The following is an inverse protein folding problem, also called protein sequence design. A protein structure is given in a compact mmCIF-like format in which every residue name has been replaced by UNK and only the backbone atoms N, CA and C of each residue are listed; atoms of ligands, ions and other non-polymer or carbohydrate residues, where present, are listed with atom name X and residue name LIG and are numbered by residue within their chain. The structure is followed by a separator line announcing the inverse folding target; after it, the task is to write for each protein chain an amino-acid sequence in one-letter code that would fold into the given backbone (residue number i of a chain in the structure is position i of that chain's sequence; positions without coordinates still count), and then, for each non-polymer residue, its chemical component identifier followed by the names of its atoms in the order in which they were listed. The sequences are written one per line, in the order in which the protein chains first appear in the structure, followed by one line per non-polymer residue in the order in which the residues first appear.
data_IF_382075826120
#
_entry.id   IF_382075826120
#
_cell.length_a   1.000
_cell.length_b   1.000
_cell.length_c   1.000
_cell.angle_alpha   90.00
_cell.angle_beta   90.00
_cell.angle_gamma   90.00
#
_symmetry.space_group_name_H-M   'P 1'
#
loop_
_entity.id
_entity.type
_entity.pdbx_description
1 polymer ?
#
# COMPACT_ATOMS: atom_id res chain seq x y z
N UNK A 1 5.28 -58.12 -2.22
CA UNK A 1 4.09 -56.86 -2.01
C UNK A 1 5.07 -55.39 -2.60
N UNK A 2 4.76 -55.02 -3.58
CA UNK A 2 5.71 -53.79 -3.94
C UNK A 2 4.57 -52.54 -3.81
N UNK A 3 4.09 -52.20 -2.84
CA UNK A 3 3.22 -50.84 -2.52
C UNK A 3 4.05 -49.47 -3.22
N UNK A 4 3.71 -49.28 -4.44
CA UNK A 4 3.70 -48.24 -5.27
C UNK A 4 3.41 -46.90 -4.71
N UNK A 5 4.21 -45.99 -4.64
CA UNK A 5 4.12 -44.23 -4.30
C UNK A 5 3.74 -43.67 -5.35
N UNK A 6 2.17 -43.83 -5.94
CA UNK A 6 1.70 -42.25 -7.06
C UNK A 6 2.22 -40.82 -6.00
N UNK A 7 3.27 -40.32 -6.60
CA UNK A 7 3.65 -38.85 -5.93
C UNK A 7 2.84 -38.14 -7.04
N UNK A 8 1.72 -37.13 -6.62
CA UNK A 8 1.17 -36.41 -7.62
C UNK A 8 1.91 -35.21 -7.81
N UNK A 9 2.47 -34.73 -8.78
CA UNK A 9 2.91 -34.13 -9.27
C UNK A 9 2.23 -32.85 -9.32
N UNK A 10 1.76 -31.60 -8.57
CA UNK A 10 1.42 -31.07 -8.57
C UNK A 10 1.85 -29.76 -9.25
N UNK A 11 1.30 -29.55 -10.56
CA UNK A 11 2.32 -28.92 -11.62
C UNK A 11 2.24 -26.98 -11.17
N UNK A 12 2.84 -26.42 -10.74
CA UNK A 12 3.16 -25.36 -10.62
C UNK A 12 2.66 -24.94 -12.18
N UNK A 13 1.15 -24.30 -11.92
CA UNK A 13 1.27 -23.87 -13.26
C UNK A 13 2.09 -22.53 -14.14
N UNK A 14 2.05 -21.89 -14.93
CA UNK A 14 3.11 -21.03 -15.43
C UNK A 14 1.94 -19.93 -14.92
N UNK A 15 2.22 -18.80 -14.38
CA UNK A 15 1.70 -17.88 -14.20
C UNK A 15 0.87 -17.07 -15.72
N UNK A 16 -0.42 -16.80 -15.44
CA UNK A 16 -1.03 -16.11 -16.78
C UNK A 16 -0.62 -14.82 -16.72
N UNK A 17 -0.36 -14.13 -18.02
CA UNK A 17 0.33 -12.89 -18.27
C UNK A 17 -0.07 -12.12 -17.41
N UNK A 18 0.12 -11.04 -16.77
CA UNK A 18 -0.21 -9.81 -15.78
C UNK A 18 -2.13 -9.78 -16.60
N UNK A 19 -2.76 -9.27 -15.31
CA UNK A 19 -3.89 -8.48 -15.53
C UNK A 19 -3.88 -7.03 -16.55
N UNK A 20 -4.54 -7.20 -17.27
CA UNK A 20 -5.12 -5.44 -18.25
C UNK A 20 -4.79 -4.78 -17.56
N UNK A 21 -5.12 -4.11 -16.32
CA UNK A 21 -5.13 -2.82 -15.60
C UNK A 21 -3.63 -3.07 -14.91
N UNK A 22 -2.76 -3.69 -15.13
CA UNK A 22 -1.60 -3.20 -14.73
C UNK A 22 -0.79 -2.40 -15.50
N UNK A 23 -0.71 -0.89 -14.90
CA UNK A 23 0.63 0.04 -15.20
C UNK A 23 1.86 0.12 -15.24
N UNK A 24 2.56 0.57 -16.01
CA UNK A 24 3.66 1.12 -16.02
C UNK A 24 3.78 2.00 -14.44
N UNK A 25 5.14 1.51 -13.95
CA UNK A 25 5.95 2.70 -13.38
C UNK A 25 7.25 2.25 -13.59
N UNK A 26 7.67 3.57 -14.41
CA UNK A 26 9.21 3.88 -14.43
C UNK A 26 9.91 4.31 -13.51
N UNK A 27 11.21 3.07 -13.30
CA UNK A 27 12.51 3.76 -12.46
C UNK A 27 12.04 2.51 -10.89
N UNK A 28 10.44 1.70 -11.00
CA UNK A 28 10.75 0.85 -9.96
C UNK A 28 11.57 -0.44 -10.47
N UNK A 29 12.22 -0.49 -11.77
CA UNK A 29 12.95 -1.42 -11.93
C UNK A 29 14.64 -1.56 -11.10
N UNK A 30 14.96 -0.09 -11.27
CA UNK A 30 16.20 0.04 -10.57
C UNK A 30 16.22 -0.67 -8.91
N UNK A 31 15.02 -0.61 -8.38
CA UNK A 31 14.63 -0.95 -7.01
C UNK A 31 14.70 -2.54 -6.98
N UNK A 32 13.72 -3.28 -8.45
CA UNK A 32 14.01 -4.78 -8.07
C UNK A 32 15.00 -4.99 -8.63
N UNK A 33 15.72 -4.86 -9.08
CA UNK A 33 17.46 -5.50 -9.48
C UNK A 33 18.20 -5.16 -7.70
N UNK A 34 17.88 -4.77 -6.86
CA UNK A 34 18.42 -4.90 -5.57
C UNK A 34 18.44 -6.11 -4.76
N UNK A 35 19.23 -6.80 -4.49
CA UNK A 35 19.25 -8.03 -3.96
C UNK A 35 18.39 -8.01 -2.16
N UNK A 36 18.61 -7.10 -1.63
CA UNK A 36 18.10 -6.88 0.16
C UNK A 36 17.01 -6.03 0.06
N UNK A 37 16.33 -5.95 -1.02
CA UNK A 37 14.89 -4.88 -1.40
C UNK A 37 13.97 -5.61 -0.92
N UNK A 38 13.22 -5.20 0.39
CA UNK A 38 12.08 -5.94 0.65
C UNK A 38 11.04 -5.22 0.89
N UNK A 39 11.09 -3.86 0.84
CA UNK A 39 9.99 -3.10 1.75
C UNK A 39 10.01 -2.08 0.49
N UNK A 40 9.02 -2.10 0.23
CA UNK A 40 8.50 -0.24 -0.47
C UNK A 40 8.05 0.26 0.12
N UNK A 41 7.85 1.52 1.14
CA UNK A 41 6.57 2.44 1.42
C UNK A 41 6.55 3.26 0.65
N UNK A 42 5.30 3.32 0.16
CA UNK A 42 4.03 4.50 -0.48
C UNK A 42 3.65 4.77 0.42
N UNK A 43 4.07 6.57 0.88
CA UNK A 43 3.84 7.72 1.64
C UNK A 43 2.77 8.50 0.49
N UNK A 44 1.64 8.47 1.11
CA UNK A 44 0.16 8.84 0.85
C UNK A 44 -0.57 9.77 1.36
N UNK A 45 -1.02 10.84 0.30
CA UNK A 45 -2.23 11.53 0.68
C UNK A 45 -3.65 10.79 0.88
N UNK A 46 -4.21 10.43 1.85
CA UNK A 46 -5.29 9.86 1.89
C UNK A 46 -6.75 10.68 1.17
N UNK A 47 -7.16 9.30 0.88
CA UNK A 47 -8.45 9.99 -0.08
C UNK A 47 -8.03 10.23 -1.74
N UNK A 48 -6.85 9.98 -2.02
CA UNK A 48 -6.34 10.16 -3.82
C UNK A 48 -6.94 9.14 -4.66
N UNK A 49 -7.67 9.26 -5.84
CA UNK A 49 -7.42 7.88 -6.48
C UNK A 49 -6.24 7.23 -6.92
N UNK A 50 -5.11 8.11 -7.47
CA UNK A 50 -3.71 7.76 -8.62
C UNK A 50 -2.52 7.51 -7.25
N UNK A 51 -2.31 7.79 -5.82
CA UNK A 51 -1.94 6.69 -5.33
C UNK A 51 -1.94 5.44 -4.76
N UNK A 52 -3.16 4.89 -4.52
CA UNK A 52 -3.32 3.61 -4.56
C UNK A 52 -2.82 2.74 -6.05
N UNK A 53 -3.39 3.57 -6.73
CA UNK A 53 -3.19 2.99 -8.07
C UNK A 53 -1.61 2.82 -8.72
N UNK A 54 -0.94 3.85 -8.04
CA UNK A 54 0.62 3.35 -7.69
C UNK A 54 1.15 2.11 -7.19
N UNK A 55 0.79 1.68 -6.04
CA UNK A 55 0.82 0.56 -5.17
C UNK A 55 0.33 -0.81 -5.82
N UNK A 56 -0.41 -0.16 -6.82
CA UNK A 56 -1.20 -1.56 -7.62
C UNK A 56 0.09 -1.70 -8.89
N UNK A 57 0.83 -0.81 -9.34
CA UNK A 57 1.73 -0.78 -10.27
C UNK A 57 2.75 -1.13 -9.92
N UNK A 58 3.28 -1.24 -8.76
CA UNK A 58 4.29 -1.43 -8.32
C UNK A 58 4.15 -3.08 -7.93
N UNK A 59 3.37 -3.63 -7.13
CA UNK A 59 2.56 -5.28 -6.83
C UNK A 59 2.77 -5.69 -8.72
N UNK A 60 2.48 -4.96 -9.60
CA UNK A 60 2.30 -5.42 -11.23
C UNK A 60 3.61 -5.38 -11.37
N UNK A 61 4.99 -4.66 -11.07
CA UNK A 61 6.02 -4.64 -11.48
C UNK A 61 7.20 -5.69 -10.78
N UNK A 62 7.07 -5.65 -9.76
CA UNK A 62 7.33 -6.93 -9.00
C UNK A 62 6.94 -8.93 -8.84
N UNK A 63 5.41 -8.47 -9.84
CA UNK A 63 4.84 -10.04 -10.19
C UNK A 63 5.61 -10.07 -11.39
N UNK A 64 5.82 -9.55 -12.14
CA UNK A 64 6.69 -9.26 -13.26
C UNK A 64 8.42 -9.86 -13.08
N UNK A 65 8.78 -9.44 -12.08
CA UNK A 65 9.98 -9.70 -11.50
C UNK A 65 10.28 -11.11 -11.17
N UNK A 66 8.84 -11.82 -10.58
CA UNK A 66 8.94 -13.14 -10.31
C UNK A 66 9.08 -12.98 -8.56
N UNK A 67 8.71 -11.75 -7.75
CA UNK A 67 8.63 -11.58 -6.39
C UNK A 67 7.96 -12.56 -5.90
N UNK A 68 7.52 -13.25 -4.82
CA UNK A 68 6.41 -13.13 -3.98
C UNK A 68 6.14 -12.05 -3.84
N UNK A 69 4.91 -11.86 -3.42
CA UNK A 69 4.15 -10.10 -2.77
C UNK A 69 3.53 -10.21 -1.82
N UNK A 70 3.30 -9.10 -0.93
CA UNK A 70 2.86 -8.69 0.45
C UNK A 70 2.31 -7.48 0.04
N UNK A 71 1.05 -7.38 -0.43
CA UNK A 71 0.25 -5.84 0.05
C UNK A 71 0.02 -5.74 1.50
N UNK A 72 0.71 -4.52 1.61
CA UNK A 72 0.43 -3.83 2.89
C UNK A 72 -0.51 -2.75 3.07
N UNK A 73 -1.58 -2.51 3.65
CA UNK A 73 -3.07 -1.88 4.00
C UNK A 73 -3.10 -1.47 5.72
N UNK A 74 -3.02 -0.23 5.57
CA UNK A 74 -2.94 0.29 6.74
C UNK A 74 -4.38 0.52 7.33
N UNK A 75 -4.48 -0.61 7.39
CA UNK A 75 -6.04 -0.74 8.04
C UNK A 75 -5.98 -1.70 9.17
N UNK A 76 -6.80 -1.81 10.67
CA UNK A 76 -6.80 -2.34 11.37
C UNK A 76 -6.55 -4.02 11.53
N UNK A 77 -5.48 -4.77 11.78
CA UNK A 77 -5.64 -6.29 12.35
C UNK A 77 -6.80 -6.86 12.14
N UNK A 78 -8.17 -6.49 12.82
CA UNK A 78 -9.49 -6.80 12.63
C UNK A 78 -9.98 -6.88 11.34
N UNK A 79 -9.43 -6.33 10.00
CA UNK A 79 -9.84 -6.65 8.85
C UNK A 79 -8.99 -7.79 8.31
N UNK A 80 -8.19 -8.27 8.23
CA UNK A 80 -6.66 -8.91 7.80
C UNK A 80 -7.94 -10.55 7.30
N UNK A 81 -9.06 -10.93 8.22
CA UNK A 81 -9.30 -12.51 7.99
C UNK A 81 -10.30 -12.13 6.31
N UNK A 82 -10.83 -10.39 6.44
CA UNK A 82 -11.80 -10.30 5.37
C UNK A 82 -10.83 -10.03 4.04
N UNK A 83 -9.39 -9.65 4.36
CA UNK A 83 -8.87 -9.46 2.89
C UNK A 83 -8.28 -10.76 2.65
N UNK A 84 -7.79 -11.68 3.36
CA UNK A 84 -7.34 -13.25 3.41
C UNK A 84 -8.42 -13.86 1.91
N UNK A 85 -9.83 -13.92 2.87
CA UNK A 85 -10.99 -14.39 2.05
C UNK A 85 -10.60 -13.79 0.83
N UNK A 86 -11.00 -12.31 0.75
CA UNK A 86 -11.34 -11.55 -0.74
C UNK A 86 -10.16 -12.22 -1.48
N UNK A 87 -8.80 -12.00 -1.46
CA UNK A 87 -8.24 -12.24 -2.55
C UNK A 87 -7.99 -13.78 -2.69
N UNK A 88 -8.34 -14.88 -2.42
CA UNK A 88 -8.60 -15.90 -2.32
C UNK A 88 -10.06 -16.24 -3.19
N UNK A 89 -11.28 -15.02 -3.20
CA UNK A 89 -12.31 -15.32 -3.85
C UNK A 89 -12.16 -14.99 -5.41
N UNK A 90 -13.24 -14.92 -6.19
CA UNK A 90 -13.42 -15.03 -7.87
C UNK A 90 -13.39 -13.50 -7.86
N UNK A 91 -13.71 -12.50 -6.89
CA UNK A 91 -14.09 -11.05 -6.70
C UNK A 91 -15.25 -11.12 -7.01
N UNK A 92 -16.63 -11.72 -7.18
CA UNK A 92 -17.88 -11.23 -7.33
C UNK A 92 -18.47 -10.57 -6.98
N UNK A 93 -19.84 -9.84 -6.63
CA UNK A 93 -20.63 -9.20 -5.62
C UNK A 93 -20.71 -9.96 -4.44
N UNK A 94 -20.63 -10.83 -4.27
CA UNK A 94 -20.72 -11.73 -2.79
C UNK A 94 -19.46 -11.56 -2.00
N UNK A 95 -18.49 -12.08 -3.05
CA UNK A 95 -16.91 -11.19 -1.90
C UNK A 95 -16.93 -10.31 -1.74
N UNK A 96 -17.17 -9.33 -2.54
CA UNK A 96 -16.83 -7.91 -2.52
C UNK A 96 -17.65 -7.33 -1.46
N UNK A 97 -18.72 -7.67 -1.28
CA UNK A 97 -19.89 -7.74 0.12
C UNK A 97 -19.34 -8.10 0.99
N UNK A 98 -18.87 -9.11 0.99
CA UNK A 98 -18.01 -9.55 2.47
C UNK A 98 -16.89 -8.83 2.72
N UNK A 99 -16.54 -8.47 1.96
CA UNK A 99 -15.10 -7.68 2.23
C UNK A 99 -15.49 -6.30 3.09
N UNK A 100 -16.49 -5.51 2.28
CA UNK A 100 -17.00 -4.23 3.28
C UNK A 100 -17.44 -4.16 3.78
N UNK A 101 -17.94 -5.62 4.48
CA UNK A 101 -18.58 -5.62 6.13
C UNK A 101 -17.14 -5.72 7.02
N UNK A 102 -15.91 -5.77 6.78
CA UNK A 102 -15.07 -5.17 7.29
C UNK A 102 -14.73 -3.66 7.72
N UNK A 103 -14.60 -3.84 9.42
CA UNK A 103 -14.26 -2.82 10.48
C UNK A 103 -14.22 -1.66 10.09
N UNK A 104 -13.05 -1.87 8.69
CA UNK A 104 -12.07 -0.51 8.54
C UNK A 104 -13.73 -0.06 7.41
N UNK A 105 -14.47 -0.12 6.82
CA UNK A 105 -14.83 -0.09 5.52
C UNK A 105 -16.36 0.77 6.50
N UNK A 106 -16.81 0.49 7.49
CA UNK A 106 -17.49 1.19 8.30
C UNK A 106 -17.27 2.57 8.98
N UNK A 107 -15.88 3.26 9.15
CA UNK A 107 -15.26 4.02 8.83
C UNK A 107 -15.62 5.28 7.82
N UNK A 108 -16.97 5.49 7.69
CA UNK A 108 -17.05 6.06 6.17
C UNK A 108 -16.34 7.71 6.23
N UNK A 109 -15.92 8.07 7.45
CA UNK A 109 -14.90 9.46 7.73
C UNK A 109 -14.05 8.94 7.55
N UNK A 110 -13.15 7.81 7.27
CA UNK A 110 -11.71 7.67 6.79
C UNK A 110 -11.62 7.55 5.69
N UNK A 111 -10.49 8.34 4.92
CA UNK A 111 -10.06 8.43 3.85
C UNK A 111 -9.27 7.47 3.14
N UNK A 112 -8.97 6.52 4.31
CA UNK A 112 -8.45 5.11 3.65
C UNK A 112 -9.31 4.33 3.20
N UNK A 113 -10.78 4.33 3.27
CA UNK A 113 -11.71 3.45 2.52
C UNK A 113 -12.30 3.86 1.45
N UNK A 114 -11.31 3.89 0.43
CA UNK A 114 -11.68 4.42 -1.10
C UNK A 114 -12.13 3.84 -2.20
N UNK A 115 -12.94 4.05 -2.97
CA UNK A 115 -12.99 3.19 -3.86
C UNK A 115 -11.33 2.89 -5.05
N UNK A 116 -10.86 3.59 -4.61
CA UNK A 116 -9.47 3.44 -5.49
C UNK A 116 -8.79 2.84 -4.09
N UNK A 117 -8.37 2.49 -3.31
CA UNK A 117 -8.67 1.21 -2.06
C UNK A 117 -8.78 0.21 -2.78
N UNK A 118 -9.85 0.07 -2.77
CA UNK A 118 -10.48 -1.16 -3.06
C UNK A 118 -10.14 -1.78 -4.63
N UNK A 119 -9.69 -0.84 -5.43
CA UNK A 119 -9.48 -0.90 -6.46
C UNK A 119 -8.26 -2.19 -6.68
N UNK A 120 -7.34 -1.07 -5.73
CA UNK A 120 -6.03 -2.05 -4.93
C UNK A 120 -6.13 -3.21 -4.46
N UNK A 121 -7.00 -3.12 -3.84
CA UNK A 121 -7.16 -4.73 -3.22
C UNK A 121 -7.10 -5.98 -4.63
N UNK A 122 -8.53 -5.44 -5.59
CA UNK A 122 -8.93 -6.06 -6.45
C UNK A 122 -7.82 -6.41 -7.22
N UNK A 123 -6.92 -5.45 -7.86
CA UNK A 123 -5.74 -5.69 -8.31
C UNK A 123 -4.81 -6.87 -7.50
N UNK A 124 -4.18 -6.99 -6.23
CA UNK A 124 -3.49 -7.91 -5.43
C UNK A 124 -4.49 -9.21 -5.81
N UNK A 125 -5.46 -9.36 -5.85
CA UNK A 125 -6.88 -10.55 -5.74
C UNK A 125 -6.57 -10.90 -7.38
N UNK A 126 -6.92 -10.26 -8.15
CA UNK A 126 -6.39 -10.47 -9.23
C UNK A 126 -5.02 -11.04 -10.40
N UNK A 127 -3.50 -10.37 -9.19
CA UNK A 127 -2.42 -10.88 -9.54
C UNK A 127 -2.87 -12.37 -8.73
N UNK A 128 -3.53 -12.58 -7.86
CA UNK A 128 -3.56 -13.88 -7.18
C UNK A 128 -4.23 -15.16 -7.94
N UNK A 129 -5.09 -14.73 -8.35
CA UNK A 129 -6.29 -15.57 -9.08
C UNK A 129 -5.50 -16.42 -10.59
N UNK A 130 -3.73 -15.46 -11.44
CA UNK A 130 -3.44 -15.42 -12.09
C UNK A 130 -2.06 -16.57 -11.78
N UNK A 131 -1.89 -17.01 -10.39
CA UNK A 131 -1.14 -17.54 -10.27
C UNK A 131 0.21 -16.98 -9.36
N UNK A 132 0.12 -15.77 -9.23
CA UNK A 132 1.11 -14.82 -8.82
C UNK A 132 0.86 -15.44 -7.23
N UNK A 133 2.01 -15.37 -6.59
CA UNK A 133 2.30 -15.52 -4.98
C UNK A 133 1.62 -14.33 -4.52
N UNK A 134 0.36 -13.91 -4.34
CA UNK A 134 0.31 -12.35 -3.62
C UNK A 134 -0.44 -12.87 -1.69
N UNK A 135 -0.36 -12.27 -1.22
CA UNK A 135 -1.03 -11.98 0.25
C UNK A 135 -1.28 -10.56 0.32
N UNK A 136 -1.85 -10.56 1.72
CA UNK A 136 -2.05 -9.31 2.06
C UNK A 136 -1.82 -8.85 3.49
N UNK A 137 -1.43 -7.85 4.21
CA UNK A 137 -1.69 -7.52 5.51
C UNK A 137 -2.12 -6.09 6.14
N UNK A 138 -2.96 -6.11 7.08
CA UNK A 138 -3.37 -5.21 7.58
C UNK A 138 -2.51 -4.58 8.75
N UNK A 139 -2.19 -3.50 9.08
CA UNK A 139 -0.86 -3.64 9.82
C UNK A 139 -1.03 -2.45 10.66
N UNK A 140 -2.07 -1.82 10.43
CA UNK A 140 -1.83 -0.36 11.51
C UNK A 140 -2.89 -0.81 12.87
N UNK A 141 -1.76 -0.96 13.94
CA UNK A 141 -2.30 -0.86 15.24
C UNK A 141 -2.61 0.22 15.93
N UNK A 142 -3.98 0.72 15.99
CA UNK A 142 -4.06 2.11 16.65
C UNK A 142 -4.25 2.15 17.91
N UNK A 143 -3.85 2.89 18.62
CA UNK A 143 -3.67 3.21 20.40
C UNK A 143 -4.25 4.12 20.21
N UNK A 144 -4.48 4.57 22.02
CA UNK A 144 -4.46 5.99 22.47
C UNK A 144 -3.51 6.69 22.94
N UNK A 145 -2.90 7.56 22.62
CA UNK A 145 -3.24 8.69 21.17
C UNK A 145 -2.84 8.12 20.12
N UNK A 146 -3.47 8.45 19.07
CA UNK A 146 -3.65 7.99 17.44
C UNK A 146 -2.26 8.42 16.82
N UNK A 147 -1.60 9.27 17.59
CA UNK A 147 0.00 9.37 16.75
C UNK A 147 1.09 8.87 18.23
N UNK A 148 1.85 8.05 17.79
CA UNK A 148 2.35 7.58 19.14
C UNK A 148 3.34 6.41 18.90
N UNK A 149 4.68 6.51 19.38
CA UNK A 149 5.86 5.23 19.33
C UNK A 149 5.20 4.11 19.06
N UNK A 150 4.40 3.60 19.59
CA UNK A 150 3.42 2.26 19.98
C UNK A 150 3.03 1.88 18.30
N UNK A 151 1.92 2.60 18.13
CA UNK A 151 1.30 2.79 16.85
C UNK A 151 2.20 2.27 15.83
N UNK A 152 3.52 3.30 15.49
CA UNK A 152 4.79 2.91 14.55
C UNK A 152 5.37 1.51 14.44
N UNK A 153 5.75 1.57 16.11
CA UNK A 153 6.81 -0.22 16.31
C UNK A 153 5.70 -0.91 15.85
N UNK A 154 3.98 -1.02 16.31
CA UNK A 154 3.33 -1.91 16.05
C UNK A 154 2.82 -2.40 14.83
N UNK A 155 3.12 -1.21 13.71
CA UNK A 155 2.86 -0.85 12.06
C UNK A 155 4.47 -1.66 11.70
N UNK A 156 5.94 -1.19 11.88
CA UNK A 156 6.33 -2.28 11.68
C UNK A 156 6.98 -3.76 11.95
N UNK A 157 6.23 -3.86 12.96
CA UNK A 157 6.41 -5.11 13.66
C UNK A 157 5.43 -6.13 12.33
N UNK A 158 4.46 -5.95 12.11
CA UNK A 158 3.36 -6.38 11.50
C UNK A 158 3.98 -6.53 10.06
N UNK A 159 4.91 -5.39 9.21
CA UNK A 159 5.47 -5.51 8.02
C UNK A 159 6.35 -6.14 7.90
N UNK A 160 7.22 -6.05 9.18
CA UNK A 160 8.62 -7.56 9.51
C UNK A 160 7.97 -8.98 9.47
N UNK A 161 6.61 -9.12 10.55
CA UNK A 161 6.36 -10.46 10.72
C UNK A 161 5.50 -11.22 9.28
N UNK A 162 5.05 -10.37 8.50
CA UNK A 162 4.41 -10.44 6.97
C UNK A 162 5.41 -11.09 6.46
N UNK A 163 6.62 -10.42 6.21
CA UNK A 163 7.73 -10.88 5.68
C UNK A 163 8.43 -11.62 5.60
N UNK A 164 8.44 -12.10 7.08
CA UNK A 164 8.94 -13.49 7.67
C UNK A 164 8.50 -14.43 7.49
N UNK A 165 7.23 -14.18 7.13
CA UNK A 165 6.41 -15.54 6.51
C UNK A 165 6.45 -16.11 5.22
N UNK A 166 6.90 -15.14 4.21
CA UNK A 166 7.39 -15.33 3.26
C UNK A 166 8.13 -14.67 2.59
N UNK A 167 9.69 -15.18 2.97
CA UNK A 167 10.85 -14.90 3.05
C UNK A 167 11.04 -14.69 1.05
N UNK A 168 12.23 -13.71 1.05
CA UNK A 168 12.20 -13.43 -0.53
C UNK A 168 11.11 -11.89 -0.98
N UNK A 169 9.67 -12.21 -0.33
CA UNK A 169 8.78 -11.11 -0.60
C UNK A 169 8.96 -9.66 -0.69
N UNK A 170 8.38 -9.04 -1.85
CA UNK A 170 8.10 -7.93 -1.43
C UNK A 170 7.17 -7.49 -1.18
N UNK A 171 7.18 -6.56 -0.02
CA UNK A 171 6.38 -5.62 0.53
C UNK A 171 5.83 -4.50 0.13
N UNK A 172 4.66 -4.19 -0.57
CA UNK A 172 4.24 -2.65 -1.39
C UNK A 172 3.28 -2.60 -0.22
N UNK A 173 3.76 -1.89 0.57
CA UNK A 173 2.84 -0.72 1.83
C UNK A 173 2.11 0.45 1.44
N UNK A 174 1.11 0.96 1.54
CA UNK A 174 0.69 1.87 0.91
C UNK A 174 0.26 2.72 2.68
N UNK A 175 0.48 3.86 2.52
CA UNK A 175 0.57 4.29 4.11
C UNK A 175 0.67 6.03 3.96
N UNK A 176 -0.09 6.33 5.36
CA UNK A 176 0.16 7.87 5.47
C UNK A 176 1.30 8.44 5.07
N UNK A 177 1.68 9.80 4.44
CA UNK A 177 3.02 9.85 4.16
C UNK A 177 3.91 10.32 5.27
N UNK A 178 3.57 10.31 6.40
CA UNK A 178 4.12 10.75 8.12
C UNK A 178 4.19 9.06 8.50
N UNK A 179 3.84 8.10 8.35
CA UNK A 179 4.47 6.58 8.53
C UNK A 179 5.33 6.11 7.97
N UNK A 180 5.84 6.56 6.55
CA UNK A 180 6.81 6.22 5.54
C UNK A 180 7.83 7.09 5.92
N UNK A 181 7.84 8.45 6.56
CA UNK A 181 9.23 8.81 6.45
C UNK A 181 10.15 8.44 7.60
N UNK A 182 11.13 8.16 7.09
CA UNK A 182 12.50 7.32 8.17
C UNK A 182 13.18 8.40 9.14
N UNK A 183 13.04 9.59 9.16
CA UNK A 183 13.51 10.53 10.30
C UNK A 183 11.82 10.56 11.03
N UNK A 184 11.03 10.47 11.10
CA UNK A 184 10.15 10.40 12.08
C UNK A 184 9.13 11.52 12.30
N UNK A 185 8.83 11.10 13.58
CA UNK A 185 8.02 12.33 14.44
C UNK A 185 8.80 13.21 15.06
N UNK A 186 9.77 13.79 13.92
CA UNK A 186 10.69 14.80 15.06
C UNK A 186 9.64 16.54 15.88
N UNK A 187 8.63 16.64 15.38
CA UNK A 187 7.93 17.92 15.93
C UNK A 187 6.90 16.94 17.36
N UNK A 188 7.39 15.73 17.72
CA UNK A 188 6.46 15.20 19.25
C UNK A 188 7.36 15.42 20.17
N UNK A 189 7.33 15.55 21.48
CA UNK A 189 8.00 15.29 22.67
C UNK A 189 7.61 14.40 23.64
N UNK A 190 9.31 13.40 23.72
CA UNK A 190 9.86 13.32 22.59
C UNK A 190 9.40 12.62 21.51
N UNK A 191 10.59 13.00 20.31
CA UNK A 191 10.58 12.36 19.15
C UNK A 191 10.85 11.47 18.86
N UNK A 192 10.29 10.79 18.14
CA UNK A 192 10.64 8.84 18.14
C UNK A 192 10.08 8.59 16.39
N UNK A 193 10.97 7.64 16.06
CA UNK A 193 10.79 7.02 14.28
C UNK A 193 9.22 6.67 14.01
N UNK A 194 9.22 7.11 12.91
CA UNK A 194 7.79 6.74 12.24
C UNK A 194 8.13 4.95 11.92
N UNK A 195 7.12 3.89 10.96
CA UNK A 195 7.29 3.00 10.91
C UNK A 195 8.54 2.65 9.62
N UNK A 196 8.54 3.82 8.72
CA UNK A 196 9.51 3.95 7.97
C UNK A 196 11.09 3.98 8.40
N UNK A 197 11.58 4.41 9.35
CA UNK A 197 11.87 4.58 10.38
C UNK A 197 13.01 3.45 11.19
N UNK A 198 11.36 2.52 11.43
CA UNK A 198 12.07 1.42 11.98
C UNK A 198 12.43 -0.14 11.67
N UNK A 199 11.62 0.08 10.27
CA UNK A 199 12.05 -0.82 9.26
C UNK A 199 13.64 -0.88 8.95
N UNK A 200 14.15 -2.32 8.50
CA UNK A 200 15.52 -2.26 7.91
C UNK A 200 15.59 -1.40 6.97
N UNK A 201 17.15 -0.74 7.45
CA UNK A 201 17.12 0.36 6.40
C UNK A 201 17.77 0.06 5.27
N UNK A 202 18.68 -0.78 4.97
CA UNK A 202 19.23 -1.57 3.68
C UNK A 202 17.81 -1.83 2.88
N UNK A 203 16.66 -2.44 3.61
CA UNK A 203 16.13 -3.17 2.70
C UNK A 203 14.69 -2.57 2.47
N UNK A 204 14.73 -1.33 3.15
CA UNK A 204 13.70 -0.46 2.79
C UNK A 204 13.96 0.74 2.14
N UNK A 205 13.01 0.97 0.95
CA UNK A 205 12.64 2.12 0.69
C UNK A 205 11.43 3.01 0.25
N UNK A 206 11.47 4.22 0.87
CA UNK A 206 10.57 4.82 1.30
C UNK A 206 10.50 6.00 0.36
N UNK A 207 9.29 6.18 -0.41
CA UNK A 207 9.06 7.23 -1.23
C UNK A 207 7.91 8.05 -0.72
N UNK A 208 8.18 9.78 -0.90
CA UNK A 208 7.02 10.46 -0.11
C UNK A 208 6.64 10.90 -2.00
N UNK A 209 5.42 11.96 -2.17
CA UNK A 209 4.68 11.79 -3.56
C UNK A 209 5.40 13.07 -3.71
N UNK A 210 4.96 13.40 -5.01
CA UNK A 210 5.30 14.68 -6.29
C UNK A 210 3.83 15.24 -5.61
N UNK A 211 4.08 16.76 -5.80
CA UNK A 211 3.27 17.70 -5.09
C UNK A 211 2.44 18.57 -6.09
N UNK A 212 1.80 18.13 -7.49
CA UNK A 212 1.12 18.87 -8.13
C UNK A 212 -0.07 19.41 -7.67
N UNK A 213 -0.66 19.71 -7.01
CA UNK A 213 -1.89 19.43 -6.56
C UNK A 213 -3.22 18.49 -7.23
N UNK A 214 -4.27 19.47 -7.09
CA UNK A 214 -5.47 18.02 -7.53
C UNK A 214 -6.17 18.55 -6.46
N UNK A 215 -7.34 17.12 -6.27
CA UNK A 215 -8.26 16.99 -5.05
C UNK A 215 -7.33 15.69 -4.54
N UNK A 216 -8.23 15.33 -2.67
CA UNK A 216 -8.43 14.44 -1.90
C UNK A 216 -9.79 14.30 -1.33
N UNK A 217 -10.31 13.19 -1.15
CA UNK A 217 -11.40 13.04 -0.59
C UNK A 217 -11.44 13.16 1.16
N UNK A 218 -11.58 13.73 2.00
CA UNK A 218 -11.79 13.94 3.64
C UNK A 218 -12.65 14.88 3.96
N UNK A 219 -12.71 14.17 5.64
CA UNK A 219 -13.71 15.42 6.08
C UNK A 219 -12.76 16.40 6.88
N UNK A 220 -11.62 16.51 6.38
CA UNK A 220 -10.76 17.57 7.34
C UNK A 220 -10.25 18.49 5.88
N UNK A 221 -10.16 19.59 6.19
CA UNK A 221 -9.84 20.51 5.20
C UNK A 221 -8.53 20.35 5.31
N UNK A 222 -7.23 21.16 4.15
CA UNK A 222 -6.07 20.86 4.65
C UNK A 222 -5.08 21.57 5.69
N UNK A 223 -5.93 22.35 6.18
CA UNK A 223 -5.76 23.27 7.87
C UNK A 223 -6.17 22.45 9.08
N UNK A 224 -6.74 21.30 8.71
CA UNK A 224 -7.32 20.65 9.63
C UNK A 224 -8.67 20.76 10.49
N UNK A 225 -9.64 22.07 9.29
CA UNK A 225 -10.69 22.15 9.84
C UNK A 225 -11.66 20.88 9.67
N UNK A 226 -12.44 20.95 10.68
CA UNK A 226 -13.69 19.78 10.01
C UNK A 226 -14.93 20.61 9.45
N UNK A 227 -15.02 20.67 7.80
CA UNK A 227 -15.54 21.19 7.24
C UNK A 227 -16.69 20.24 6.77
N UNK A 228 -17.27 19.14 6.71
CA UNK A 228 -17.37 18.10 6.66
C UNK A 228 -16.87 17.30 5.39
N UNK A 229 -17.14 15.94 4.84
CA UNK A 229 -16.42 15.21 4.46
C UNK A 229 -17.34 15.75 2.59
N UNK A 230 -16.21 15.72 2.22
CA UNK A 230 -16.02 15.97 0.67
C UNK A 230 -14.80 16.05 -0.27
N UNK A 231 -14.40 16.24 -1.62
CA UNK A 231 -13.41 17.00 -2.07
C UNK A 231 -13.39 17.71 -1.47
N UNK A 232 -11.56 17.78 -1.35
CA UNK A 232 -10.92 19.21 -0.65
C UNK A 232 -9.70 19.15 -2.14
N UNK A 233 -9.78 20.58 -2.18
CA UNK A 233 -8.37 21.05 -2.77
C UNK A 233 -6.98 21.03 -2.35
N UNK A 234 -6.35 20.08 -3.09
CA UNK A 234 -4.99 20.17 -2.60
C UNK A 234 -3.57 21.26 -3.09
N UNK A 235 -2.87 21.99 -2.05
CA UNK A 235 -2.45 23.08 -2.73
C UNK A 235 -1.19 22.46 -3.70
N UNK A 236 -1.08 22.91 -4.78
CA UNK A 236 -0.09 22.78 -5.42
C UNK A 236 1.09 23.13 -4.90
N UNK A 237 2.24 22.37 -4.92
CA UNK A 237 3.73 22.86 -3.79
C UNK A 237 4.92 22.35 -5.53
N UNK A 238 4.47 21.66 -6.09
CA UNK A 238 5.16 21.45 -7.38
C UNK A 238 4.80 21.46 -8.55
N UNK A 239 5.59 21.05 -9.62
CA UNK A 239 5.18 21.41 -11.02
C UNK A 239 4.88 19.77 -10.85
N UNK A 240 4.11 19.32 -12.11
CA UNK A 240 3.50 18.21 -12.72
C UNK A 240 4.83 17.42 -13.27
N UNK A 241 5.25 16.30 -12.87
CA UNK A 241 6.32 15.47 -13.41
C UNK A 241 6.14 14.29 -14.05
N UNK A 242 6.69 13.96 -15.19
CA UNK A 242 6.48 12.85 -15.63
C UNK A 242 5.97 11.09 -14.84
N UNK A 243 5.15 10.51 -14.90
CA UNK A 243 4.51 9.20 -13.98
C UNK A 243 6.13 8.39 -13.89
N UNK A 244 6.49 8.13 -12.75
CA UNK A 244 7.53 7.41 -12.48
C UNK A 244 8.21 7.38 -10.78
N UNK A 245 9.44 6.62 -10.21
CA UNK A 245 9.93 6.88 -9.25
C UNK A 245 11.49 7.68 -9.75
N UNK A 246 11.63 8.49 -8.56
CA UNK A 246 13.18 9.00 -8.47
C UNK A 246 13.60 8.66 -7.63
N UNK A 247 14.58 8.15 -7.30
CA UNK A 247 15.46 8.06 -6.63
C UNK A 247 16.44 9.27 -6.18
N UNK A 248 16.20 10.30 -5.02
CA UNK A 248 16.80 11.29 -4.69
C UNK A 248 16.64 11.78 -3.28
N UNK A 249 17.12 11.09 -2.25
CA UNK A 249 16.76 11.48 -1.12
C UNK A 249 17.05 13.16 -0.72
N UNK A 250 17.67 14.36 -1.36
CA UNK A 250 17.33 15.50 -1.44
C UNK A 250 16.14 15.90 -2.13
N UNK A 251 15.42 15.25 -2.11
CA UNK A 251 14.12 15.81 -3.07
C UNK A 251 12.81 16.02 -2.12
N UNK A 252 12.80 15.41 -0.96
CA UNK A 252 12.31 15.25 0.19
C UNK A 252 13.22 14.83 2.03
N UNK A 253 13.34 14.93 2.73
CA UNK A 253 13.82 14.85 3.74
C UNK A 253 13.44 14.02 4.46
N UNK A 254 13.58 13.02 5.13
CA UNK A 254 12.66 11.56 5.50
C UNK A 254 12.72 10.29 4.41
N UNK A 255 12.83 10.72 2.97
CA UNK A 255 12.57 9.77 1.79
C UNK A 255 13.18 9.68 1.06
N UNK A 256 14.06 7.98 0.68
CA UNK A 256 14.87 7.57 -0.62
C UNK A 256 14.43 8.23 -1.93
N UNK A 257 13.29 8.86 -1.91
CA UNK A 257 12.83 9.49 -3.23
C UNK A 257 11.23 10.08 -3.49
N UNK A 258 10.82 10.05 -4.73
CA UNK A 258 9.71 10.77 -5.13
C UNK A 258 8.93 10.05 -5.78
N UNK A 259 7.59 9.79 -6.17
CA UNK A 259 7.30 8.76 -6.92
C UNK A 259 6.02 10.29 -7.89
N UNK A 260 5.69 10.22 -9.18
CA UNK A 260 4.48 11.22 -9.91
C UNK A 260 3.66 10.31 -10.27
N UNK A 261 2.55 10.71 -10.31
CA UNK A 261 1.36 10.07 -10.84
C UNK A 261 1.27 10.60 -12.49
N UNK A 262 2.22 11.37 -13.20
CA UNK A 262 2.70 12.25 -14.29
C UNK A 262 0.92 12.98 -14.55
N UNK A 263 0.24 13.88 -13.30
CA UNK A 263 -0.64 14.24 -13.68
C UNK A 263 -1.27 15.25 -12.10
N UNK A 264 -2.36 15.83 -11.99
CA UNK A 264 -2.97 16.16 -10.39
C UNK A 264 -3.32 14.77 -10.03
N UNK A 265 -3.68 15.19 -8.64
CA UNK A 265 -4.53 13.95 -8.03
C UNK A 265 -6.33 14.28 -8.20
N UNK A 266 -6.73 13.51 -8.11
CA UNK A 266 -8.05 13.48 -8.16
C UNK A 266 -8.87 12.77 -6.65
N UNK A 267 -9.53 13.09 -6.15
CA UNK A 267 -10.26 12.80 -4.52
C UNK A 267 -11.32 10.97 -5.40
N UNK A 268 -10.74 10.48 -4.39
CA UNK A 268 -11.23 8.91 -4.65
C UNK A 268 -12.36 8.72 -3.18
N UNK A 269 -13.72 8.82 -3.84
CA UNK A 269 -14.74 8.97 -3.29
C UNK A 269 -14.66 7.37 -2.25
N UNK A 270 -15.39 7.58 -0.97
CA UNK A 270 -15.58 6.51 0.21
C UNK A 270 -16.27 5.34 -0.79
N UNK A 271 -15.72 4.00 -0.42
CA UNK A 271 -16.16 2.61 -1.44
C UNK A 271 -17.88 2.37 -0.80
N UNK A 272 -17.90 2.86 0.36
CA UNK A 272 -19.89 2.92 1.04
C UNK A 272 -19.68 4.44 1.11
N UNK A 273 -21.18 4.50 0.64
CA UNK A 273 -22.00 5.83 0.94
C UNK A 273 -22.66 5.50 2.02
N UNK A 274 -22.96 6.09 2.93
CA UNK A 274 -24.33 6.71 3.38
C UNK A 274 -25.23 6.72 2.98
#
# INVERSE_FOLDING_TARGET
MMLSMLAALMGAGIPAGLPPSCGALPGIEQLLDRPDFNYLLIGEYHGTAEMPAVAADALCAGAKAGRPLILGLEFPPANQPYLDAYLSSDGGEAARTALLVAPAWHAAEDARVTHAVLALIDRARLLASRGYKVSAVAFDKIPQPLISKEREAGMAELLTAAQRKVPGSLVVALTGTGHADKEGWTSQNPPFLAAGGILPPRETVSLAFARPGGQYWGCQSPGGEANGCKAYDMAVREAVRPRGIVLDPALRGGFDGLYSTGGQYTASLPALSK
#
